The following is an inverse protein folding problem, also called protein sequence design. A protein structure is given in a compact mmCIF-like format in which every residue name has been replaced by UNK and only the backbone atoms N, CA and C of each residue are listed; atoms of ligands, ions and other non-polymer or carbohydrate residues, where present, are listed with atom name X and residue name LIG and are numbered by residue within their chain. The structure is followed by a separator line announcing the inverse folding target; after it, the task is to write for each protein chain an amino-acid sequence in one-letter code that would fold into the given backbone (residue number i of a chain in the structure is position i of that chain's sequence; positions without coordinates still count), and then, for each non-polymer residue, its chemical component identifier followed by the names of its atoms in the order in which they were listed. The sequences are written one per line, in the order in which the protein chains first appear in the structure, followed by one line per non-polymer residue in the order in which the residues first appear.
data_IF_269130580742
#
_entry.id   IF_269130580742
#
_cell.length_a   1.000
_cell.length_b   1.000
_cell.length_c   1.000
_cell.angle_alpha   90.00
_cell.angle_beta   90.00
_cell.angle_gamma   90.00
#
_symmetry.space_group_name_H-M   'P 1'
#
loop_
_entity.id
_entity.type
_entity.pdbx_description
1 polymer ?
#
# COMPACT_ATOMS: atom_id res chain seq x y z
N UNK A 1 -22.92 5.67 -19.37
CA UNK A 1 -23.09 6.07 -18.30
C UNK A 1 -22.93 6.90 -17.82
N UNK A 2 -23.62 8.28 -17.28
CA UNK A 2 -23.41 9.56 -16.88
C UNK A 2 -23.23 9.23 -15.66
N UNK A 3 -21.81 10.04 -14.99
CA UNK A 3 -22.20 9.70 -13.66
C UNK A 3 -23.18 10.58 -12.42
N UNK A 4 -23.15 10.24 -11.46
CA UNK A 4 -24.18 11.20 -10.65
C UNK A 4 -23.08 12.73 -10.50
N UNK A 5 -23.73 14.07 -9.83
CA UNK A 5 -23.26 14.69 -10.04
C UNK A 5 -22.30 14.62 -8.26
N UNK A 6 -21.14 15.18 -8.35
CA UNK A 6 -20.38 15.06 -6.93
C UNK A 6 -21.15 15.04 -5.54
N UNK A 7 -22.16 15.80 -5.31
CA UNK A 7 -22.54 16.26 -4.36
C UNK A 7 -23.58 14.73 -4.04
N UNK A 8 -23.62 13.73 -4.52
CA UNK A 8 -24.36 12.76 -4.38
C UNK A 8 -23.88 11.50 -4.19
N UNK A 9 -22.78 11.63 -4.57
CA UNK A 9 -21.66 10.89 -4.25
C UNK A 9 -20.54 10.73 -2.96
N UNK A 10 -20.58 9.70 -2.22
CA UNK A 10 -20.05 9.41 -0.97
C UNK A 10 -18.41 8.49 -1.04
N UNK A 11 -17.09 8.88 -0.95
CA UNK A 11 -16.08 7.90 -0.47
C UNK A 11 -15.69 8.02 0.75
N UNK A 12 -15.13 6.42 0.84
CA UNK A 12 -14.34 5.87 2.40
C UNK A 12 -13.09 5.41 1.65
N UNK A 13 -12.46 5.17 2.28
CA UNK A 13 -10.76 4.21 2.44
C UNK A 13 -11.65 3.21 2.31
N UNK A 14 -10.48 1.90 1.85
CA UNK A 14 -11.22 1.05 2.03
C UNK A 14 -10.45 0.39 2.80
N UNK A 15 -10.22 -1.07 3.48
CA UNK A 15 -9.63 -0.98 5.18
C UNK A 15 -8.02 -1.42 4.42
N UNK A 16 -7.74 -1.76 3.04
CA UNK A 16 -6.42 -1.76 2.89
C UNK A 16 -5.91 -1.20 2.97
N UNK A 17 -6.24 0.09 2.58
CA UNK A 17 -5.27 1.80 2.91
C UNK A 17 -4.79 1.78 4.07
N UNK A 18 -5.31 0.83 5.36
CA UNK A 18 -4.60 0.81 6.38
C UNK A 18 -3.08 0.50 6.04
N UNK A 19 -2.81 -0.40 5.50
CA UNK A 19 -1.36 -0.69 5.13
C UNK A 19 -0.48 0.30 4.39
N UNK A 20 -1.13 0.99 3.70
CA UNK A 20 -0.55 1.84 3.17
C UNK A 20 -0.02 3.36 3.78
N UNK A 21 -0.60 3.71 5.08
CA UNK A 21 -0.46 4.74 6.20
C UNK A 21 0.17 4.06 7.51
N UNK A 22 0.32 2.75 7.35
CA UNK A 22 1.14 1.86 8.78
C UNK A 22 1.99 2.54 9.34
N UNK A 23 2.13 3.07 10.66
CA UNK A 23 3.04 3.60 11.33
C UNK A 23 3.52 5.18 10.66
N UNK A 24 2.76 6.03 10.43
CA UNK A 24 2.90 7.05 9.41
C UNK A 24 3.10 7.93 10.91
N UNK A 25 2.51 7.96 11.44
CA UNK A 25 2.81 8.79 12.90
C UNK A 25 4.02 8.76 13.86
N UNK A 26 4.62 7.34 13.48
CA UNK A 26 5.98 7.09 14.13
C UNK A 26 7.41 7.69 13.56
N UNK A 27 6.82 8.51 12.80
CA UNK A 27 8.16 9.58 12.27
C UNK A 27 8.89 8.66 11.13
N UNK A 28 8.33 8.20 10.29
CA UNK A 28 8.52 6.68 9.47
C UNK A 28 8.96 7.69 7.82
N UNK A 29 8.34 8.89 7.86
CA UNK A 29 8.45 10.02 6.52
C UNK A 29 8.18 10.58 6.56
N UNK A 30 9.05 11.63 5.78
CA UNK A 30 9.47 12.92 5.52
C UNK A 30 8.14 13.88 5.38
N UNK A 31 7.75 14.76 6.06
CA UNK A 31 6.45 15.88 6.00
C UNK A 31 7.00 17.17 5.38
N UNK A 32 6.24 17.67 4.43
CA UNK A 32 6.38 18.80 3.77
C UNK A 32 4.91 20.06 4.08
N UNK A 33 5.21 21.36 3.89
CA UNK A 33 4.22 22.32 4.06
C UNK A 33 3.05 21.45 2.32
N UNK A 34 1.72 21.70 2.88
CA UNK A 34 0.89 21.53 2.01
C UNK A 34 1.03 22.60 0.80
N UNK A 35 0.10 23.21 -0.18
CA UNK A 35 0.37 24.17 -1.12
C UNK A 35 0.20 25.38 -1.05
N UNK A 36 -0.66 25.56 0.28
CA UNK A 36 -1.16 26.64 0.90
C UNK A 36 -0.07 26.87 2.39
N UNK A 37 0.63 26.19 2.72
CA UNK A 37 1.46 26.37 4.14
C UNK A 37 0.76 25.77 5.22
N UNK A 38 -0.98 25.54 5.20
CA UNK A 38 -1.78 25.69 6.37
C UNK A 38 -1.64 24.21 7.41
N UNK A 39 -1.14 23.21 6.49
CA UNK A 39 -0.77 21.88 7.15
C UNK A 39 0.26 21.44 6.67
N UNK A 40 0.72 19.74 7.10
CA UNK A 40 1.65 19.53 6.67
C UNK A 40 0.85 17.83 6.18
N UNK A 41 1.97 17.51 4.67
CA UNK A 41 1.56 16.23 3.68
C UNK A 41 2.82 15.13 4.00
N UNK A 42 2.80 14.27 3.76
CA UNK A 42 3.92 13.25 3.68
C UNK A 42 4.67 13.35 2.47
N UNK A 43 5.82 13.43 2.33
CA UNK A 43 5.95 13.20 1.10
C UNK A 43 6.50 11.97 0.25
N UNK A 44 5.82 10.66 0.94
CA UNK A 44 5.99 9.73 0.31
C UNK A 44 4.95 8.63 1.34
N UNK A 45 4.03 7.81 1.17
CA UNK A 45 3.64 6.98 1.96
C UNK A 45 4.45 5.43 2.31
N UNK A 46 4.46 5.18 3.88
CA UNK A 46 5.67 4.12 4.59
C UNK A 46 4.61 2.88 4.28
N UNK A 47 3.99 2.28 2.94
CA UNK A 47 3.46 1.34 2.35
C UNK A 47 4.13 0.04 2.74
N UNK A 48 3.55 -0.78 3.31
CA UNK A 48 3.48 -1.78 3.78
C UNK A 48 4.19 -3.13 2.58
N UNK A 49 3.90 -2.78 1.14
CA UNK A 49 3.82 -3.84 0.13
C UNK A 49 4.30 -3.01 -0.93
N UNK A 50 4.58 -3.21 -2.06
CA UNK A 50 5.33 -2.16 -3.07
C UNK A 50 3.95 -2.18 -3.56
N UNK A 51 3.72 -1.29 -3.59
CA UNK A 51 2.12 -0.86 -4.29
C UNK A 51 2.15 -0.22 -5.38
N UNK A 52 3.26 -0.03 -6.25
CA UNK A 52 3.69 0.43 -7.43
C UNK A 52 3.23 -1.03 -8.59
N UNK A 53 3.82 -1.78 -7.81
CA UNK A 53 3.54 -2.60 -8.92
C UNK A 53 2.22 -3.57 -8.92
N UNK A 54 1.57 -3.08 -7.68
CA UNK A 54 0.25 -3.98 -7.24
C UNK A 54 -0.87 -3.50 -7.85
N UNK A 55 -1.12 -1.97 -7.90
CA UNK A 55 -1.89 -1.08 -8.51
C UNK A 55 -1.29 -0.81 -10.31
N UNK A 56 -2.61 -0.79 -10.72
CA UNK A 56 -1.86 -0.01 -12.38
C UNK A 56 -1.71 1.09 -12.21
N UNK A 57 -0.95 1.96 -12.70
CA UNK A 57 -0.48 2.96 -12.87
C UNK A 57 -0.26 3.84 -14.38
N UNK A 58 -1.15 4.78 -14.59
CA UNK A 58 -0.89 5.24 -16.01
C UNK A 58 -1.25 7.06 -15.73
N UNK A 59 0.15 7.97 -16.20
CA UNK A 59 -0.24 8.72 -16.02
C UNK A 59 0.58 9.84 -16.89
N UNK A 60 -0.23 10.48 -17.42
CA UNK A 60 0.12 11.84 -18.76
C UNK A 60 0.91 12.72 -18.40
N UNK A 61 2.04 13.07 -18.83
CA UNK A 61 2.29 14.45 -18.27
C UNK A 61 3.28 14.77 -19.50
N UNK A 62 3.31 16.38 -19.20
CA UNK A 62 4.22 17.06 -20.51
C UNK A 62 5.56 16.61 -20.52
N UNK A 63 6.38 16.32 -21.75
CA UNK A 63 7.34 15.72 -21.74
C UNK A 63 7.13 13.81 -21.09
N UNK A 64 6.69 13.70 -20.68
CA UNK A 64 6.77 12.70 -19.69
C UNK A 64 5.74 11.38 -19.39
N UNK A 65 5.47 10.05 -19.68
CA UNK A 65 4.61 9.07 -19.04
C UNK A 65 4.63 8.35 -18.45
N UNK A 66 3.85 7.69 -18.07
CA UNK A 66 4.32 6.03 -17.00
C UNK A 66 3.16 5.29 -17.26
N UNK A 67 3.36 4.07 -17.58
CA UNK A 67 2.58 3.10 -17.63
C UNK A 67 2.88 1.78 -17.36
N UNK A 68 2.62 1.47 -16.22
CA UNK A 68 3.27 0.45 -15.41
C UNK A 68 1.43 -0.45 -15.01
N UNK A 69 1.52 -1.84 -15.94
CA UNK A 69 0.97 -2.82 -15.47
C UNK A 69 0.97 -3.26 -13.91
N UNK A 70 -0.25 -3.88 -13.35
CA UNK A 70 -0.71 -4.34 -12.51
C UNK A 70 -0.28 -5.79 -12.11
N UNK A 71 0.15 -6.24 -11.14
CA UNK A 71 0.31 -8.11 -10.70
C UNK A 71 -0.21 -8.13 -9.31
N UNK A 72 -0.29 -9.38 -9.41
CA UNK A 72 -0.69 -10.25 -7.78
C UNK A 72 0.11 -9.92 -6.66
N UNK A 73 -0.81 -9.15 -5.81
CA UNK A 73 -0.28 -8.67 -4.60
C UNK A 73 0.38 -10.32 -4.14
N UNK A 74 -0.43 -11.63 -4.17
CA UNK A 74 0.75 -12.50 -3.58
C UNK A 74 2.20 -12.88 -4.48
N UNK A 75 2.21 -13.12 -5.65
CA UNK A 75 2.96 -12.45 -6.38
C UNK A 75 4.25 -11.95 -6.42
N UNK A 76 3.82 -10.31 -5.88
CA UNK A 76 4.58 -9.47 -5.67
C UNK A 76 5.00 -9.37 -4.49
N UNK A 77 4.45 -10.21 -3.25
CA UNK A 77 4.94 -10.15 -1.95
C UNK A 77 5.91 -11.03 -1.66
N UNK A 78 5.71 -12.55 -2.44
CA UNK A 78 6.71 -13.56 -2.46
C UNK A 78 8.17 -13.37 -3.28
N UNK A 79 7.76 -12.68 -4.28
CA UNK A 79 8.88 -11.81 -4.86
C UNK A 79 9.91 -11.03 -4.17
N UNK A 80 9.37 -10.40 -3.80
CA UNK A 80 9.88 -9.50 -2.89
C UNK A 80 10.45 -10.17 -1.80
N UNK A 81 10.15 -10.96 -1.06
CA UNK A 81 10.92 -12.14 -0.37
C UNK A 81 12.20 -12.64 -0.57
N UNK A 82 11.72 -13.30 -1.57
CA UNK A 82 12.34 -14.18 -2.53
C UNK A 82 14.20 -13.33 -2.77
N UNK A 83 13.91 -11.93 -3.10
CA UNK A 83 14.55 -11.24 -3.37
C UNK A 83 15.25 -10.31 -2.28
N UNK A 84 14.94 -10.40 -1.15
CA UNK A 84 15.26 -9.60 0.21
C UNK A 84 16.38 -11.21 1.13
N UNK A 85 15.72 -12.60 0.62
CA UNK A 85 16.54 -13.37 0.70
C UNK A 85 17.88 -13.67 -0.23
N UNK A 86 17.54 -13.61 -1.12
CA UNK A 86 18.91 -13.89 -2.48
C UNK A 86 18.39 -13.17 -3.20
N UNK A 87 19.93 -12.20 -3.37
CA UNK A 87 19.57 -10.81 -4.31
C UNK A 87 19.48 -10.90 -5.62
N UNK A 88 20.23 -12.17 -6.24
CA UNK A 88 19.90 -13.12 -7.06
C UNK A 88 18.89 -13.51 -7.82
N UNK A 89 17.72 -13.64 -7.24
CA UNK A 89 16.37 -14.23 -7.20
C UNK A 89 15.97 -14.08 -8.83
N UNK A 90 15.77 -15.08 -9.33
CA UNK A 90 14.56 -14.41 -11.25
C UNK A 90 13.51 -14.26 -10.63
N UNK A 91 13.26 -12.91 -10.87
CA UNK A 91 11.97 -12.40 -10.90
C UNK A 91 10.79 -13.40 -11.52
N UNK A 92 11.01 -13.58 -12.96
CA UNK A 92 10.22 -14.33 -13.68
C UNK A 92 9.93 -15.94 -13.11
N UNK A 93 10.30 -16.19 -11.93
CA UNK A 93 9.74 -17.57 -11.18
C UNK A 93 9.41 -17.30 -10.16
N UNK A 94 9.03 -16.39 -9.84
CA UNK A 94 7.61 -16.11 -8.71
C UNK A 94 6.66 -14.88 -9.32
N UNK A 95 6.70 -14.18 -10.09
CA UNK A 95 6.08 -13.07 -10.88
C UNK A 95 5.52 -13.87 -12.39
N UNK A 96 4.52 -14.36 -12.14
CA UNK A 96 4.34 -14.87 -13.77
C UNK A 96 3.92 -14.31 -14.81
N UNK A 97 2.90 -13.31 -14.75
CA UNK A 97 2.45 -12.51 -15.66
C UNK A 97 1.63 -11.39 -15.12
N UNK A 98 1.93 -10.39 -15.91
CA UNK A 98 0.46 -9.16 -15.43
C UNK A 98 -0.97 -10.10 -14.88
N UNK A 99 -1.58 -8.98 -14.05
CA UNK A 99 -2.78 -9.76 -13.63
C UNK A 99 -3.31 -8.24 -13.16
N UNK A 100 -4.92 -8.13 -13.99
CA UNK A 100 -5.26 -6.58 -13.82
C UNK A 100 -6.88 -7.08 -13.29
N UNK A 101 -7.27 -5.76 -12.10
CA UNK A 101 -8.62 -5.89 -11.54
C UNK A 101 -9.85 -6.22 -12.17
N UNK A 102 -9.72 -5.92 -13.79
CA UNK A 102 -10.76 -5.87 -14.43
C UNK A 102 -10.81 -7.02 -15.12
N UNK A 103 -9.44 -8.05 -15.40
CA UNK A 103 -9.11 -9.32 -15.94
C UNK A 103 -9.07 -8.75 -17.21
N UNK A 104 -9.41 -9.77 -18.11
CA UNK A 104 -8.70 -10.13 -19.44
C UNK A 104 -7.78 -11.41 -19.72
N UNK A 105 -8.02 -11.99 -20.71
CA UNK A 105 -6.75 -13.02 -21.44
C UNK A 105 -5.84 -12.43 -21.73
N UNK A 106 -3.96 -12.41 -20.97
CA UNK A 106 -3.06 -11.92 -21.97
C UNK A 106 -2.41 -13.26 -22.75
N UNK A 107 -2.02 -13.01 -24.33
CA UNK A 107 -1.05 -13.51 -25.17
C UNK A 107 0.43 -13.79 -24.61
N UNK A 108 0.75 -14.56 -24.01
CA UNK A 108 1.60 -14.87 -22.69
C UNK A 108 3.09 -15.79 -23.75
N UNK A 109 3.74 -14.32 -23.29
CA UNK A 109 4.89 -14.66 -24.18
C UNK A 109 5.91 -14.73 -23.14
N UNK A 110 6.85 -15.71 -22.79
CA UNK A 110 7.45 -15.50 -21.80
C UNK A 110 8.73 -14.55 -21.76
N UNK A 111 9.35 -14.34 -23.35
CA UNK A 111 10.66 -13.72 -23.49
C UNK A 111 10.18 -12.34 -23.41
N UNK A 112 9.22 -12.11 -24.01
CA UNK A 112 8.71 -10.64 -23.90
C UNK A 112 8.23 -9.84 -22.24
N UNK A 113 7.89 -11.19 -21.59
CA UNK A 113 7.45 -10.61 -20.78
C UNK A 113 8.98 -10.25 -19.46
N UNK A 114 9.82 -11.59 -19.49
CA UNK A 114 10.98 -11.48 -18.87
C UNK A 114 11.73 -9.73 -19.87
N UNK A 115 11.47 -9.63 -20.91
CA UNK A 115 12.19 -8.65 -21.79
C UNK A 115 11.70 -7.32 -20.60
N UNK A 116 10.51 -7.49 -20.58
CA UNK A 116 9.53 -6.29 -19.99
C UNK A 116 10.29 -6.42 -18.20
N UNK A 117 10.10 -7.28 -17.40
CA UNK A 117 10.81 -6.92 -16.49
C UNK A 117 11.98 -7.02 -16.31
N UNK A 118 13.06 -6.96 -17.36
CA UNK A 118 14.64 -6.70 -16.73
C UNK A 118 14.41 -4.90 -17.75
N UNK A 119 13.71 -4.67 -18.66
CA UNK A 119 13.66 -3.11 -18.99
C UNK A 119 12.72 -2.15 -18.60
N UNK A 120 11.57 -2.81 -17.92
CA UNK A 120 10.03 -1.74 -17.95
C UNK A 120 9.54 -1.21 -19.01
N UNK A 121 10.14 -1.87 -20.44
CA UNK A 121 9.76 -1.60 -21.47
C UNK A 121 9.14 -2.72 -22.16
N UNK A 122 8.17 -2.11 -23.22
CA UNK A 122 7.59 -3.32 -23.86
C UNK A 122 6.23 -3.43 -24.11
N UNK A 123 5.46 -4.03 -25.04
CA UNK A 123 4.21 -4.61 -24.90
C UNK A 123 3.59 -5.90 -24.77
N UNK A 124 2.20 -6.62 -24.68
CA UNK A 124 1.68 -7.27 -24.93
C UNK A 124 0.14 -7.23 -25.05
N UNK A 125 -0.06 -8.26 -25.77
CA UNK A 125 -1.31 -8.33 -26.31
C UNK A 125 -2.76 -8.56 -25.44
N UNK A 126 -3.76 -8.21 -24.51
CA UNK A 126 -5.01 -8.51 -23.55
C UNK A 126 -6.32 -8.75 -24.90
N UNK A 127 -6.95 -9.65 -24.40
CA UNK A 127 -8.50 -9.88 -25.28
C UNK A 127 -9.36 -10.22 -24.29
N UNK A 128 -10.33 -9.77 -24.42
CA UNK A 128 -11.89 -9.51 -23.55
C UNK A 128 -11.94 -10.96 -23.39
N UNK A 129 -12.56 -11.44 -22.27
CA UNK A 129 -13.08 -12.67 -22.05
C UNK A 129 -15.03 -12.71 -22.24
N UNK A 130 -15.24 -13.85 -23.00
CA UNK A 130 -16.44 -14.13 -23.17
C UNK A 130 -17.30 -15.29 -22.96
N UNK A 131 -18.32 -15.14 -22.63
CA UNK A 131 -19.10 -16.87 -22.96
C UNK A 131 -20.53 -16.28 -24.36
N UNK A 132 -20.49 -17.76 -24.24
CA UNK A 132 -21.72 -17.80 -25.15
C UNK A 132 -22.81 -18.50 -24.86
N UNK A 133 -23.92 -17.77 -24.46
CA UNK A 133 -25.21 -18.05 -24.28
C UNK A 133 -26.17 -19.10 -25.35
N UNK A 134 -25.89 -19.95 -25.26
CA UNK A 134 -26.72 -20.83 -26.50
C UNK A 134 -28.26 -20.51 -26.32
N UNK A 135 -28.74 -20.52 -25.11
CA UNK A 135 -30.08 -20.11 -24.90
C UNK A 135 -31.03 -18.76 -25.69
N UNK A 136 -30.23 -17.66 -25.41
CA UNK A 136 -30.48 -16.67 -26.12
C UNK A 136 -29.65 -16.44 -27.50
N UNK A 137 -28.65 -16.85 -27.61
CA UNK A 137 -28.28 -16.88 -28.66
C UNK A 137 -27.36 -15.72 -28.94
N UNK A 138 -26.37 -15.21 -27.58
CA UNK A 138 -26.09 -13.89 -27.56
C UNK A 138 -24.43 -14.43 -27.31
N UNK A 139 -23.44 -13.31 -26.97
CA UNK A 139 -22.29 -13.56 -26.59
C UNK A 139 -22.40 -12.30 -25.42
N UNK A 140 -21.60 -12.67 -24.20
CA UNK A 140 -21.65 -12.28 -23.08
C UNK A 140 -20.10 -11.76 -22.96
N UNK A 141 -19.94 -10.63 -23.01
CA UNK A 141 -18.34 -10.04 -22.71
C UNK A 141 -18.49 -9.28 -21.53
N UNK A 142 -17.69 -10.19 -20.37
CA UNK A 142 -17.46 -10.39 -18.94
C UNK A 142 -16.09 -9.49 -18.55
N UNK A 143 -15.25 -9.59 -19.47
CA UNK A 143 -13.74 -8.70 -19.10
C UNK A 143 -13.51 -8.34 -20.14
N UNK A 144 -12.72 -6.60 -20.14
CA UNK A 144 -11.89 -6.33 -21.20
C UNK A 144 -10.99 -5.69 -20.70
N UNK A 145 -10.18 -5.54 -22.19
CA UNK A 145 -8.49 -4.99 -21.93
C UNK A 145 -8.42 -3.81 -21.07
N UNK A 146 -7.34 -3.71 -20.11
CA UNK A 146 -7.36 -2.79 -19.25
C UNK A 146 -6.96 -1.40 -20.34
N UNK A 147 -6.86 -0.73 -20.93
CA UNK A 147 -6.23 0.13 -21.88
C UNK A 147 -6.99 1.46 -21.87
N UNK A 148 -6.80 2.55 -22.02
CA UNK A 148 -7.23 3.51 -22.58
C UNK A 148 -7.99 3.85 -23.48
N UNK A 149 -8.09 2.67 -24.68
CA UNK A 149 -8.76 2.65 -25.51
C UNK A 149 -10.33 1.47 -25.81
N UNK A 150 -9.70 0.82 -24.53
CA UNK A 150 -10.89 -0.39 -24.38
C UNK A 150 -12.06 -0.09 -23.75
N UNK A 151 -13.03 1.05 -23.52
CA UNK A 151 -14.17 1.30 -22.65
C UNK A 151 -15.06 0.93 -23.12
N UNK A 152 -16.01 0.08 -22.12
CA UNK A 152 -17.25 -0.25 -23.09
C UNK A 152 -17.98 0.94 -24.38
N UNK A 153 -17.89 2.15 -23.54
CA UNK A 153 -18.81 2.83 -24.87
C UNK A 153 -17.88 3.08 -26.04
N UNK A 154 -16.40 2.83 -26.56
CA UNK A 154 -15.55 2.43 -27.24
C UNK A 154 -15.72 1.65 -28.02
N UNK A 155 -15.77 0.24 -27.77
CA UNK A 155 -15.90 -1.09 -27.85
C UNK A 155 -17.28 -1.07 -28.33
N UNK A 156 -18.36 -0.49 -27.75
CA UNK A 156 -20.49 -0.23 -28.49
C UNK A 156 -20.36 0.40 -29.48
N UNK A 157 -19.53 1.27 -30.10
CA UNK A 157 -19.10 2.55 -30.64
C UNK A 157 -18.67 1.67 -31.58
N UNK A 158 -17.49 1.17 -31.79
CA UNK A 158 -17.29 0.45 -32.60
C UNK A 158 -17.83 -0.59 -33.45
N UNK A 159 -17.89 -1.84 -32.38
CA UNK A 159 -19.06 -2.55 -33.31
C UNK A 159 -19.89 -1.70 -34.02
N UNK A 160 -20.61 -1.34 -33.43
CA UNK A 160 -22.02 -0.53 -34.44
C UNK A 160 -21.12 0.29 -35.61
N UNK A 161 -19.93 0.84 -35.72
CA UNK A 161 -19.39 1.38 -36.53
C UNK A 161 -19.33 0.36 -37.83
N UNK A 162 -18.78 -0.60 -37.47
CA UNK A 162 -18.20 -2.11 -38.19
C UNK A 162 -19.16 -2.56 -38.77
N UNK A 163 -20.60 -2.24 -37.76
CA UNK A 163 -22.02 -3.66 -38.58
C UNK A 163 -22.42 -1.91 -39.40
N UNK A 164 -22.51 -0.89 -39.43
CA UNK A 164 -22.97 0.17 -40.34
C UNK A 164 -21.96 0.44 -41.63
N UNK A 165 -20.95 0.02 -41.31
CA UNK A 165 -19.99 -0.15 -43.11
C UNK A 165 -19.92 -1.49 -43.49
N UNK A 166 -21.05 -2.38 -43.35
CA UNK A 166 -20.94 -4.03 -43.80
C UNK A 166 -19.75 -4.95 -42.97
N UNK A 167 -19.19 -4.57 -42.36
CA UNK A 167 -17.50 -5.35 -42.41
C UNK A 167 -17.97 -6.54 -41.24
N UNK A 168 -18.77 -6.27 -40.27
CA UNK A 168 -19.55 -7.31 -39.58
C UNK A 168 -21.35 -7.18 -40.15
N UNK A 169 -21.26 -8.59 -40.02
CA UNK A 169 -23.26 -8.76 -40.64
C UNK A 169 -23.86 -9.60 -39.81
N UNK A 170 -23.14 -10.30 -38.88
CA UNK A 170 -23.67 -11.65 -37.66
C UNK A 170 -24.06 -10.66 -36.51
N UNK A 171 -24.15 -9.71 -36.32
CA UNK A 171 -24.63 -9.10 -34.83
C UNK A 171 -26.32 -8.85 -35.43
N UNK A 172 -27.02 -8.60 -34.49
CA UNK A 172 -28.27 -8.09 -34.61
C UNK A 172 -28.62 -6.81 -33.28
N UNK A 173 -28.18 -6.96 -32.65
CA UNK A 173 -27.93 -6.25 -31.56
C UNK A 173 -26.72 -6.07 -30.70
N UNK A 174 -26.57 -5.17 -29.85
CA UNK A 174 -25.13 -4.86 -28.89
C UNK A 174 -25.92 -4.12 -27.93
N UNK A 175 -25.41 -4.53 -26.41
CA UNK A 175 -26.11 -3.28 -25.59
C UNK A 175 -25.29 -4.18 -23.89
N UNK A 176 -24.99 -2.51 -23.35
CA UNK A 176 -24.26 -2.29 -22.37
C UNK A 176 -25.72 -3.08 -20.86
N UNK A 177 -25.08 -3.96 -20.27
CA UNK A 177 -25.32 -4.51 -19.26
C UNK A 177 -24.93 -4.38 -18.43
N UNK A 178 -24.03 -3.82 -18.07
CA UNK A 178 -23.20 -3.92 -17.06
C UNK A 178 -24.10 -3.32 -15.54
N UNK A 179 -23.93 -4.05 -14.69
CA UNK A 179 -24.41 -3.71 -13.37
C UNK A 179 -23.60 -4.02 -12.13
N UNK A 180 -24.14 -3.90 -11.35
CA UNK A 180 -23.41 -4.05 -9.71
C UNK A 180 -22.88 -5.54 -9.51
N UNK A 181 -23.16 -6.37 -10.41
CA UNK A 181 -22.58 -8.11 -10.09
C UNK A 181 -20.73 -7.30 -11.77
N UNK A 182 -20.90 -6.69 -12.05
CA UNK A 182 -19.85 -6.37 -12.72
C UNK A 182 -20.22 -6.34 -14.55
N UNK A 183 -18.88 -5.67 -15.07
CA UNK A 183 -19.04 -5.15 -16.71
C UNK A 183 -19.80 -6.69 -17.33
N UNK A 184 -20.69 -6.50 -18.27
CA UNK A 184 -21.45 -7.10 -19.05
C UNK A 184 -21.79 -6.23 -20.32
N UNK A 185 -20.88 -6.93 -21.23
CA UNK A 185 -21.94 -6.24 -22.67
C UNK A 185 -22.51 -7.64 -23.91
N UNK A 186 -23.75 -7.48 -23.74
CA UNK A 186 -24.51 -8.16 -24.70
C UNK A 186 -24.31 -8.54 -25.78
N UNK A 187 -23.87 -9.15 -26.76
CA UNK A 187 -24.08 -8.75 -28.39
C UNK A 187 -24.98 -10.31 -28.67
N UNK A 188 -26.08 -9.73 -29.25
CA UNK A 188 -27.27 -10.73 -30.23
C UNK A 188 -27.03 -10.64 -31.85
N UNK A 189 -26.66 -12.52 -32.13
CA UNK A 189 -26.39 -12.98 -32.74
C UNK A 189 -27.51 -13.22 -33.96
N UNK A 190 -27.51 -13.47 -34.85
CA UNK A 190 -28.14 -13.42 -36.30
C UNK A 190 -28.29 -15.07 -36.16
N UNK A 191 -29.24 -15.77 -36.24
CA UNK A 191 -29.00 -17.14 -36.35
C UNK A 191 -28.12 -17.90 -37.74
N UNK A 192 -27.46 -19.06 -37.26
CA UNK A 192 -27.03 -19.84 -37.43
C UNK A 192 -25.09 -18.99 -38.05
N UNK A 193 -24.63 -18.21 -36.55
CA UNK A 193 -23.68 -17.14 -36.57
C UNK A 193 -22.71 -18.03 -35.38
N UNK A 194 -21.51 -18.55 -36.24
CA UNK A 194 -20.37 -19.35 -35.00
C UNK A 194 -19.71 -18.03 -34.37
N UNK A 195 -20.37 -18.57 -33.11
CA UNK A 195 -19.59 -16.96 -32.04
C UNK A 195 -17.96 -16.77 -31.66
N UNK A 196 -17.65 -18.14 -32.55
CA UNK A 196 -16.04 -18.09 -32.05
C UNK A 196 -15.45 -17.50 -33.79
N UNK A 197 -16.12 -17.29 -34.49
CA UNK A 197 -15.06 -17.08 -35.74
C UNK A 197 -15.72 -15.44 -36.03
N UNK A 198 -16.97 -15.56 -35.10
CA UNK A 198 -17.04 -13.63 -34.97
C UNK A 198 -16.36 -12.96 -33.65
N UNK A 199 -15.57 -13.66 -33.01
CA UNK A 199 -15.30 -12.90 -32.00
C UNK A 199 -13.76 -13.29 -32.42
N UNK A 200 -13.19 -13.67 -33.13
CA UNK A 200 -11.63 -13.63 -34.20
C UNK A 200 -12.09 -12.22 -34.86
N UNK A 201 -13.09 -11.96 -35.41
CA UNK A 201 -13.35 -10.88 -36.27
C UNK A 201 -13.20 -9.36 -35.31
N UNK A 202 -14.27 -9.95 -34.50
CA UNK A 202 -14.32 -8.85 -33.13
C UNK A 202 -12.66 -8.50 -32.96
N UNK A 203 -12.27 -9.22 -32.56
CA UNK A 203 -10.51 -8.99 -32.04
C UNK A 203 -10.05 -8.14 -32.92
N UNK A 204 -10.01 -8.43 -34.09
CA UNK A 204 -9.13 -7.31 -35.51
C UNK A 204 -9.93 -6.36 -35.45
N UNK A 205 -11.10 -6.12 -35.27
CA UNK A 205 -11.68 -4.93 -35.53
C UNK A 205 -12.23 -4.20 -34.60
N UNK A 206 -11.87 -4.06 -33.41
CA UNK A 206 -12.38 -3.22 -32.19
C UNK A 206 -11.21 -3.72 -30.85
N UNK A 207 -11.40 -2.71 -29.97
CA UNK A 207 -10.55 -2.79 -29.11
C UNK A 207 -11.15 -4.10 -28.35
N UNK A 208 -11.47 -4.82 -28.31
CA UNK A 208 -11.86 -5.98 -27.74
C UNK A 208 -10.60 -6.93 -27.89
N UNK A 209 -9.87 -6.83 -28.36
CA UNK A 209 -8.10 -7.10 -28.39
C UNK A 209 -7.58 -5.89 -28.45
N UNK A 210 -6.65 -5.55 -27.40
CA UNK A 210 -5.80 -4.23 -27.39
C UNK A 210 -4.20 -4.90 -27.03
N UNK A 211 -3.49 -3.95 -27.21
CA UNK A 211 -2.17 -3.99 -26.47
C UNK A 211 -1.92 -2.74 -25.61
N UNK A 212 -1.31 -3.71 -24.30
CA UNK A 212 -0.95 -2.93 -23.02
C UNK A 212 0.82 -2.84 -23.30
N UNK A 213 1.05 -1.09 -23.87
CA UNK A 213 2.68 -0.91 -23.86
C UNK A 213 2.97 -0.31 -22.31
N UNK A 214 4.22 -1.11 -21.58
CA UNK A 214 4.69 -0.81 -20.70
C UNK A 214 5.58 0.64 -20.98
N UNK A 215 5.81 1.03 -20.08
CA UNK A 215 6.87 2.41 -19.78
C UNK A 215 6.95 2.46 -17.96
N UNK A 216 7.45 1.92 -17.11
CA UNK A 216 8.17 1.81 -16.12
C UNK A 216 8.86 2.87 -15.53
N UNK A 217 8.16 4.12 -15.85
CA UNK A 217 8.37 5.40 -15.41
C UNK A 217 8.03 6.10 -14.13
N UNK A 218 9.06 5.81 -12.98
CA UNK A 218 9.24 6.51 -11.72
C UNK A 218 9.97 7.25 -11.32
N UNK A 219 9.60 8.20 -10.27
CA UNK A 219 10.32 9.18 -9.84
C UNK A 219 10.96 8.64 -8.83
N UNK A 220 12.39 8.81 -8.66
CA UNK A 220 13.71 8.27 -7.65
C UNK A 220 14.19 9.35 -7.74
N UNK A 221 14.03 10.07 -6.04
CA UNK A 221 14.37 11.25 -5.55
C UNK A 221 14.21 13.16 -6.45
N UNK A 222 13.17 12.59 -6.92
CA UNK A 222 12.72 13.32 -7.67
C UNK A 222 13.01 13.33 -9.01
N UNK A 223 13.66 12.59 -9.61
CA UNK A 223 14.17 12.27 -11.20
C UNK A 223 13.66 11.21 -11.49
N UNK A 224 12.80 11.21 -12.74
CA UNK A 224 12.37 10.46 -13.16
C UNK A 224 13.52 9.24 -14.59
N UNK A 225 12.85 7.90 -14.14
CA UNK A 225 13.39 6.62 -14.36
C UNK A 225 12.81 5.82 -14.82
N UNK A 226 13.29 5.19 -16.37
CA UNK A 226 12.86 3.84 -16.64
C UNK A 226 13.30 2.22 -15.82
N UNK A 227 12.43 1.96 -14.94
CA UNK A 227 13.34 0.66 -14.19
C UNK A 227 12.75 -0.34 -14.36
N UNK A 228 13.28 -1.57 -14.55
CA UNK A 228 12.90 -3.16 -14.43
C UNK A 228 12.18 -3.49 -13.12
N UNK A 229 11.30 -4.32 -13.00
CA UNK A 229 10.83 -4.81 -11.77
C UNK A 229 11.53 -5.01 -10.87
N UNK A 230 12.98 -5.51 -10.95
CA UNK A 230 13.72 -5.97 -9.69
C UNK A 230 14.72 -4.72 -9.62
N UNK A 231 14.71 -3.81 -10.23
CA UNK A 231 14.84 -2.52 -10.04
C UNK A 231 14.50 -1.60 -8.75
N UNK A 232 12.89 -1.88 -9.32
CA UNK A 232 11.65 -1.01 -8.94
C UNK A 232 11.43 -1.52 -7.67
N UNK A 233 11.54 -3.25 -7.03
CA UNK A 233 11.59 -3.52 -6.20
C UNK A 233 12.50 -3.64 -5.10
N UNK A 234 14.03 -3.46 -5.61
CA UNK A 234 15.25 -3.02 -4.73
C UNK A 234 15.00 -1.48 -4.46
N UNK A 235 15.04 -0.73 -5.15
CA UNK A 235 13.81 0.54 -4.54
C UNK A 235 13.45 0.50 -3.32
N UNK A 236 12.47 -0.42 -3.27
CA UNK A 236 10.93 -0.15 -2.54
C UNK A 236 12.04 -1.09 -1.26
N UNK A 237 12.64 -1.76 -1.46
CA UNK A 237 13.39 -2.36 -0.60
C UNK A 237 14.21 -1.57 0.05
N UNK A 238 15.11 -0.80 -0.38
CA UNK A 238 15.50 0.43 0.12
C UNK A 238 14.81 1.58 1.09
N UNK A 239 13.82 1.65 0.31
CA UNK A 239 13.01 2.56 1.20
C UNK A 239 12.34 2.17 2.48
N UNK A 240 11.76 0.93 2.37
CA UNK A 240 11.00 -0.24 3.25
C UNK A 240 11.79 -0.43 4.73
N UNK A 241 13.13 -0.38 4.43
CA UNK A 241 13.98 -0.82 5.33
C UNK A 241 14.24 0.91 6.15
N UNK A 242 14.64 1.70 5.76
CA UNK A 242 14.68 2.77 6.00
C UNK A 242 13.15 3.68 6.79
N UNK A 243 12.26 3.21 6.40
CA UNK A 243 10.80 3.22 7.45
C UNK A 243 10.78 2.00 8.65
N UNK A 244 11.26 1.02 7.97
CA UNK A 244 11.23 0.15 9.41
C UNK A 244 12.36 0.92 10.58
N UNK A 245 13.28 1.03 9.64
CA UNK A 245 14.57 1.10 10.71
C UNK A 245 14.02 3.18 11.56
N UNK A 246 13.48 3.63 10.86
CA UNK A 246 12.93 4.82 11.67
C UNK A 246 11.98 4.38 12.90
N UNK A 247 11.03 3.62 12.60
CA UNK A 247 9.95 3.37 13.34
C UNK A 247 10.32 2.83 14.52
N UNK A 248 11.46 1.84 14.18
CA UNK A 248 11.92 1.27 15.49
C UNK A 248 12.81 1.82 16.31
N UNK A 249 13.35 3.28 15.65
CA UNK A 249 14.00 4.06 16.50
C UNK A 249 13.05 5.07 17.32
N UNK A 250 11.77 5.32 16.67
CA UNK A 250 10.57 6.14 17.46
C UNK A 250 10.13 5.07 19.04
N UNK A 251 9.80 3.51 18.38
CA UNK A 251 8.94 2.98 19.51
C UNK A 251 10.26 3.14 20.59
N UNK A 252 11.63 2.78 20.02
CA UNK A 252 12.90 2.78 21.46
C UNK A 252 12.80 3.87 21.97
N UNK A 253 12.62 4.81 21.50
CA UNK A 253 12.88 6.08 22.20
C UNK A 253 11.73 6.29 23.01
N UNK A 254 10.44 6.30 22.40
CA UNK A 254 9.03 6.22 23.53
C UNK A 254 9.03 5.03 24.90
N UNK A 255 9.90 3.77 24.23
CA UNK A 255 9.65 2.52 25.65
C UNK A 255 10.98 3.17 26.59
N UNK A 256 12.26 3.96 26.01
CA UNK A 256 12.97 4.49 26.85
C UNK A 256 12.44 5.44 28.11
N UNK A 257 12.11 6.63 27.45
CA UNK A 257 11.57 7.60 28.06
C UNK A 257 10.07 7.11 29.19
N UNK A 258 9.53 5.58 28.34
CA UNK A 258 8.40 5.60 29.54
C UNK A 258 9.51 4.90 31.12
N UNK A 259 10.33 4.02 30.18
CA UNK A 259 10.91 3.42 31.34
C UNK A 259 11.84 4.53 32.24
N UNK A 260 11.94 4.95 31.94
CA UNK A 260 12.82 6.04 32.57
C UNK A 260 11.64 6.65 33.45
N UNK A 261 10.07 7.00 33.11
CA UNK A 261 9.32 7.27 34.08
C UNK A 261 9.25 6.63 35.30
N UNK A 262 8.80 4.97 34.84
CA UNK A 262 8.80 4.27 35.51
C UNK A 262 9.96 3.78 36.78
N UNK A 263 11.15 3.88 36.30
CA UNK A 263 12.35 3.80 37.40
C UNK A 263 12.02 4.78 38.29
N UNK A 264 11.87 5.81 37.77
CA UNK A 264 11.63 7.14 39.08
C UNK A 264 10.95 6.67 39.69
N UNK A 265 9.54 6.47 39.46
CA UNK A 265 8.43 5.75 40.57
C UNK A 265 8.50 4.32 40.81
N UNK A 266 9.75 3.51 40.56
CA UNK A 266 9.80 2.60 41.33
C UNK A 266 10.52 3.21 42.73
N UNK A 267 11.78 3.72 42.48
CA UNK A 267 12.10 4.34 43.82
C UNK A 267 11.55 5.18 44.63
N UNK A 268 10.28 5.47 44.60
CA UNK A 268 9.37 6.14 44.98
C UNK A 268 8.52 4.97 45.77
N UNK A 269 8.25 3.96 44.78
CA UNK A 269 7.29 3.06 45.82
C UNK A 269 8.28 1.91 46.74
N UNK A 270 9.60 1.86 46.77
CA UNK A 270 10.49 1.37 47.87
C UNK A 270 10.20 1.86 48.96
N UNK A 271 10.07 3.37 48.98
CA UNK A 271 9.81 4.12 50.38
C UNK A 271 8.93 5.08 50.31
N UNK A 272 7.40 5.03 50.18
CA UNK A 272 6.28 5.82 49.94
C UNK A 272 6.15 6.23 51.00
N UNK A 273 6.34 5.85 52.24
CA UNK A 273 6.25 7.37 53.64
C UNK A 273 7.02 8.08 53.60
N UNK A 274 8.75 7.98 53.06
CA UNK A 274 9.18 9.11 52.89
C UNK A 274 9.11 9.77 51.68
N UNK A 275 8.30 9.42 50.93
CA UNK A 275 8.04 10.62 49.96
C UNK A 275 6.60 11.02 50.42
N UNK A 276 5.77 10.38 50.64
CA UNK A 276 4.60 11.01 51.65
C UNK A 276 4.96 12.28 52.64
N UNK A 277 6.23 11.99 53.66
CA UNK A 277 6.50 13.09 54.37
C UNK A 277 7.25 13.86 54.03
N UNK A 278 8.33 13.93 52.91
CA UNK A 278 8.53 15.07 51.92
C UNK A 278 7.36 15.76 51.37
N UNK A 279 6.67 15.70 50.73
CA UNK A 279 5.33 16.84 50.25
C UNK A 279 4.84 17.06 51.52
N UNK A 280 4.64 16.70 52.49
CA UNK A 280 3.49 16.71 54.00
C UNK A 280 4.48 18.24 54.70
N UNK A 281 5.82 18.55 54.23
CA UNK A 281 6.67 18.89 54.90
C UNK A 281 6.92 20.02 54.42
N UNK A 282 6.74 20.19 52.96
CA UNK A 282 7.63 21.05 52.16
C UNK A 282 6.19 22.51 52.08
N UNK A 283 6.51 23.40 52.45
CA UNK A 283 5.38 24.53 52.55
C UNK A 283 5.27 25.38 51.27
N UNK A 284 5.82 25.33 50.16
CA UNK A 284 5.34 25.80 49.18
C UNK A 284 5.44 24.71 47.97
N UNK A 285 4.08 24.44 47.04
CA UNK A 285 3.99 23.96 46.01
C UNK A 285 4.83 23.21 44.85
N UNK A 286 5.80 24.60 44.66
CA UNK A 286 6.57 25.12 43.77
C UNK A 286 8.16 23.75 44.05
N UNK A 287 7.73 23.84 45.62
CA UNK A 287 9.45 23.36 46.21
C UNK A 287 8.91 21.34 46.28
N UNK A 288 7.57 20.96 46.15
CA UNK A 288 7.37 19.27 45.96
C UNK A 288 8.74 18.62 45.05
N UNK A 289 8.12 19.40 44.40
CA UNK A 289 9.18 18.68 42.94
C UNK A 289 11.29 18.64 42.90
N UNK A 290 11.48 20.01 43.50
CA UNK A 290 12.70 19.99 43.79
C UNK A 290 13.13 18.92 45.30
N UNK A 291 12.25 19.03 46.42
CA UNK A 291 12.56 18.08 47.25
C UNK A 291 12.28 16.72 47.42
N UNK A 292 11.23 16.26 46.17
CA UNK A 292 11.21 14.80 45.92
C UNK A 292 12.52 14.31 44.68
N UNK A 293 13.16 15.43 44.14
CA UNK A 293 14.17 15.03 43.50
C UNK A 293 15.54 15.03 44.06
N UNK A 294 15.92 15.79 45.35
CA UNK A 294 17.00 15.60 46.37
C UNK A 294 16.51 14.11 46.92
N UNK A 295 15.17 14.04 47.29
CA UNK A 295 15.15 13.06 48.46
C UNK A 295 15.55 11.94 48.10
N UNK A 296 14.76 11.22 46.41
CA UNK A 296 15.18 9.91 45.88
C UNK A 296 16.05 9.77 44.90
N UNK A 297 16.95 10.91 44.47
CA UNK A 297 18.19 11.26 43.42
C UNK A 297 17.49 10.62 42.25
N UNK A 298 16.15 11.18 41.85
CA UNK A 298 15.72 11.52 40.55
C UNK A 298 15.75 12.67 40.18
N UNK A 299 15.50 12.38 38.90
CA UNK A 299 15.20 14.03 38.07
C UNK A 299 14.04 14.48 37.64
N UNK A 300 13.85 16.00 37.17
CA UNK A 300 12.69 16.55 37.41
C UNK A 300 11.23 15.65 36.59
N UNK A 301 11.75 15.41 35.40
CA UNK A 301 11.08 14.86 34.89
C UNK A 301 10.08 13.34 35.38
N UNK A 302 10.92 12.44 36.16
CA UNK A 302 11.35 11.81 37.05
C UNK A 302 9.86 11.91 38.15
N UNK A 303 10.69 13.62 38.83
CA UNK A 303 9.66 13.65 39.82
C UNK A 303 8.48 14.20 39.60
N UNK A 304 8.02 14.94 39.06
CA UNK A 304 7.12 15.65 38.11
C UNK A 304 6.02 14.77 37.83
N UNK A 305 6.27 13.54 37.41
CA UNK A 305 5.70 12.14 37.13
C UNK A 305 4.69 11.42 38.24
N UNK A 306 6.41 11.56 39.25
CA UNK A 306 5.26 10.66 40.44
C UNK A 306 4.76 11.52 40.89
N UNK A 307 5.16 12.99 41.31
CA UNK A 307 3.87 14.14 41.99
C UNK A 307 2.63 13.85 41.40
N UNK A 308 1.97 13.91 40.48
CA UNK A 308 0.55 13.34 39.89
C UNK A 308 0.25 12.13 40.14
N UNK A 309 0.82 11.53 40.62
CA UNK A 309 0.31 9.76 40.60
C UNK A 309 -0.81 10.12 41.89
N UNK A 310 -1.83 9.41 41.74
CA UNK A 310 -2.89 8.72 42.47
C UNK A 310 -2.91 8.53 43.66
N UNK A 311 -3.49 8.71 44.67
CA UNK A 311 -3.48 8.30 46.03
C UNK A 311 -4.07 6.93 46.15
N UNK A 312 -4.86 6.23 45.37
CA UNK A 312 -5.59 5.22 44.79
C UNK A 312 -4.41 3.92 44.25
N UNK A 313 -3.37 4.86 44.13
CA UNK A 313 -2.65 3.96 42.87
C UNK A 313 -1.15 3.44 43.75
N UNK A 314 -0.96 3.93 44.92
CA UNK A 314 0.08 3.37 45.75
C UNK A 314 -0.58 1.88 46.79
N UNK A 315 -1.03 1.40 45.91
CA UNK A 315 -1.68 -0.33 46.37
C UNK A 315 -0.99 -1.30 45.80
N UNK A 316 -0.56 -2.16 46.29
CA UNK A 316 0.14 -3.79 46.57
C UNK A 316 0.05 -4.28 44.64
N UNK A 317 -1.16 -3.88 44.16
CA UNK A 317 -1.51 -5.14 43.04
C UNK A 317 -0.57 -3.59 41.83
N UNK A 318 -1.32 -2.18 42.44
CA UNK A 318 -0.44 -1.75 41.34
C UNK A 318 1.16 -1.92 41.08
N UNK A 319 1.74 -1.47 42.47
CA UNK A 319 3.27 -1.60 42.31
C UNK A 319 3.84 -2.88 41.41
N UNK A 320 3.15 -4.08 42.43
CA UNK A 320 3.17 -5.60 41.29
C UNK A 320 3.67 -5.44 39.59
N UNK A 321 2.39 -4.72 39.15
CA UNK A 321 2.08 -4.49 37.83
C UNK A 321 2.79 -3.42 37.50
N UNK A 322 3.12 -2.38 38.25
CA UNK A 322 4.72 -1.48 37.57
C UNK A 322 5.81 -2.06 37.23
N UNK A 323 6.05 -3.12 38.18
CA UNK A 323 7.62 -3.96 38.35
C UNK A 323 7.34 -4.68 37.01
N UNK A 324 6.54 -5.72 36.69
CA UNK A 324 6.38 -6.21 35.56
C UNK A 324 5.78 -4.99 34.14
N UNK A 325 5.49 -3.80 34.24
CA UNK A 325 5.78 -3.28 32.55
C UNK A 325 7.06 -2.71 32.56
N UNK A 326 8.29 -2.69 33.74
CA UNK A 326 9.88 -2.77 33.76
C UNK A 326 10.07 -3.51 33.19
N UNK A 327 9.90 -4.89 33.39
CA UNK A 327 10.62 -6.19 33.15
C UNK A 327 10.39 -6.57 31.38
N UNK A 328 9.13 -5.85 31.46
CA UNK A 328 8.54 -5.95 30.14
C UNK A 328 9.07 -4.78 29.09
N UNK A 329 9.39 -3.56 29.43
CA UNK A 329 9.97 -2.33 28.79
C UNK A 329 11.28 -3.05 28.48
N UNK A 330 12.46 -3.39 29.53
CA UNK A 330 12.90 -3.86 29.57
C UNK A 330 13.33 -4.54 28.29
N UNK A 331 13.11 -5.75 28.32
CA UNK A 331 13.09 -7.10 27.11
C UNK A 331 12.25 -6.34 25.83
N UNK A 332 12.15 -5.37 25.56
CA UNK A 332 10.95 -4.67 24.08
C UNK A 332 12.64 -4.05 24.18
N UNK A 333 13.50 -3.34 24.88
CA UNK A 333 13.92 -2.06 24.25
C UNK A 333 15.24 -2.90 23.71
N UNK A 334 15.40 -4.30 24.46
CA UNK A 334 16.79 -5.16 23.92
C UNK A 334 16.56 -5.58 22.79
N UNK A 335 15.16 -5.95 22.62
CA UNK A 335 14.71 -6.35 21.16
C UNK A 335 14.59 -5.12 19.98
N UNK A 336 14.14 -3.91 20.21
CA UNK A 336 14.43 -2.91 18.96
C UNK A 336 15.99 -2.28 19.25
N UNK A 337 17.01 -2.80 20.18
CA UNK A 337 17.99 -2.28 19.88
C UNK A 337 18.86 -3.53 19.34
N UNK A 338 18.52 -4.67 19.16
CA UNK A 338 18.59 -5.93 18.44
C UNK A 338 18.43 -5.65 16.47
N UNK A 339 17.12 -5.53 16.62
CA UNK A 339 16.64 -4.58 15.31
C UNK A 339 17.31 -3.78 15.07
N UNK A 340 18.13 -2.46 15.47
CA UNK A 340 18.69 -1.71 14.68
C UNK A 340 20.12 -1.90 14.74
N UNK A 341 20.37 -2.59 15.29
CA UNK A 341 21.85 -3.06 15.07
C UNK A 341 22.37 -4.26 13.81
N UNK A 342 21.13 -4.95 13.79
CA UNK A 342 21.37 -6.02 12.31
C UNK A 342 20.39 -5.03 11.30
N UNK A 343 20.08 -4.14 11.02
CA UNK A 343 19.67 -3.04 9.89
C UNK A 343 21.32 -2.32 9.84
N UNK A 344 22.02 -2.33 10.69
CA UNK A 344 22.91 -1.28 10.13
C UNK A 344 24.21 -1.97 9.71
N UNK A 345 24.13 -3.27 10.29
CA UNK A 345 25.15 -4.49 9.43
C UNK A 345 24.50 -4.58 7.94
N UNK A 346 23.59 -4.63 7.80
CA UNK A 346 23.02 -5.12 6.44
C UNK A 346 23.09 -4.37 5.26
N UNK A 347 23.13 -2.57 5.71
CA UNK A 347 23.35 -1.14 5.01
C UNK A 347 24.81 -1.25 4.58
N UNK A 348 26.05 -1.85 5.36
CA UNK A 348 27.26 -2.17 4.90
C UNK A 348 27.45 -3.46 3.72
#
# INVERSE_FOLDING_TARGET
MMWAASRYTEAKLDPISAELFKDIDKDTVDFVDNYDSTMKEPTLLPVTFPSVLVNNNTGIAVGMASSICSFNLEEVCRTTIELIRNPDHCVADTLKAPDFAGGAKILYDRAKIEEIYRTGRGSFKLYAKYTYDKSNNCIDITEIPMTSTATSESIIEKVIDRVKAGAIREISDIRDETDKSGLKITIDLKRGTDPDKLMQKLYRLTPLSDSFACNFNVLIAGSPRVMGVKELLNEWIAFRMECVRRRTYFDLKKAKDKLHLLRGLEKILLDIDKAIKIVRNTEEEAEVVPNLMIGFGIDRIQAEYVAEIKLRHLNREYILKRTQDIEELEKLIADLEDILASAAESAR
#
